data_IF_079226894717
#
_entry.id   IF_079226894717
#
_cell.length_a   1.000
_cell.length_b   1.000
_cell.length_c   1.000
_cell.angle_alpha   90.00
_cell.angle_beta   90.00
_cell.angle_gamma   90.00
#
_symmetry.space_group_name_H-M   'P 1'
#
loop_
_entity.id
_entity.type
_entity.pdbx_description
1 polymer ?
#
# COMPACT_ATOMS: atom_id res chain seq x y z
N UNK A 1 -12.96 25.04 10.95
CA UNK A 1 -12.19 23.59 10.86
C UNK A 1 -11.15 23.55 10.05
N UNK A 2 -10.08 22.79 10.44
CA UNK A 2 -8.71 22.79 9.69
C UNK A 2 -9.67 21.75 8.45
N UNK A 3 -9.75 21.85 6.88
CA UNK A 3 -9.70 21.11 5.58
C UNK A 3 -8.48 20.31 5.56
N UNK A 4 -7.71 19.94 6.67
CA UNK A 4 -6.40 19.43 6.38
C UNK A 4 -6.35 18.11 6.27
N UNK A 5 -6.51 17.59 5.08
CA UNK A 5 -6.07 16.10 4.90
C UNK A 5 -4.86 15.34 4.93
N UNK A 6 -3.77 15.23 5.54
CA UNK A 6 -2.87 14.61 5.31
C UNK A 6 -2.56 13.10 6.12
N UNK A 7 -1.12 12.90 4.50
CA UNK A 7 -0.85 10.81 5.23
C UNK A 7 0.50 11.52 6.39
N UNK A 8 0.58 10.87 7.28
CA UNK A 8 1.61 10.59 7.98
C UNK A 8 2.17 9.26 7.25
N UNK A 9 3.41 9.54 6.73
CA UNK A 9 4.14 8.30 6.40
C UNK A 9 5.67 8.72 4.99
N UNK A 10 6.45 8.36 4.76
CA UNK A 10 7.30 8.73 3.63
C UNK A 10 6.98 7.99 2.26
N UNK A 11 6.87 8.83 1.79
CA UNK A 11 6.75 8.63 -0.02
C UNK A 11 6.98 7.09 -0.65
N UNK A 12 8.22 6.81 -0.21
CA UNK A 12 8.46 5.45 -0.93
C UNK A 12 8.02 4.76 -0.25
N UNK A 13 7.24 4.41 0.99
CA UNK A 13 6.91 3.22 2.16
C UNK A 13 5.89 2.23 0.60
N UNK A 14 6.14 0.95 0.41
CA UNK A 14 4.53 0.43 0.10
C UNK A 14 3.21 1.02 0.39
N UNK A 15 3.33 0.79 1.75
CA UNK A 15 1.40 0.97 2.21
C UNK A 15 1.60 2.23 2.01
N UNK A 16 2.33 3.42 1.92
CA UNK A 16 1.73 4.99 1.83
C UNK A 16 1.17 5.09 0.61
N UNK A 17 1.85 4.48 -0.42
CA UNK A 17 2.01 3.89 -2.07
C UNK A 17 0.13 3.71 -2.07
N UNK A 18 -0.33 2.85 -1.39
CA UNK A 18 -1.67 2.28 -1.72
C UNK A 18 -2.29 3.38 -2.00
N UNK A 19 -2.24 4.10 -0.06
CA UNK A 19 -3.58 5.04 0.08
C UNK A 19 -3.13 6.45 -0.85
N UNK A 20 -2.17 6.74 -1.61
CA UNK A 20 -1.85 7.72 -2.26
C UNK A 20 -2.37 7.33 -3.63
N UNK A 21 -2.66 6.36 -4.13
CA UNK A 21 -2.79 5.88 -5.57
C UNK A 21 -4.32 6.03 -5.39
N UNK A 22 -4.96 5.26 -4.61
CA UNK A 22 -6.34 5.27 -4.20
C UNK A 22 -6.85 6.88 -3.91
N UNK A 23 -6.51 7.64 -3.10
CA UNK A 23 -6.77 9.07 -3.26
C UNK A 23 -6.64 9.88 -4.29
N UNK A 24 -5.99 9.34 -5.38
CA UNK A 24 -5.70 9.85 -6.77
C UNK A 24 -6.66 9.00 -7.38
N UNK A 25 -6.84 8.10 -7.29
CA UNK A 25 -8.44 7.88 -8.01
C UNK A 25 -9.50 8.26 -7.99
N UNK A 26 -9.63 8.77 -6.63
CA UNK A 26 -10.56 9.73 -6.33
C UNK A 26 -10.91 11.31 -6.29
N UNK A 27 -9.46 11.79 -7.56
CA UNK A 27 -9.21 12.88 -7.92
C UNK A 27 -8.50 13.57 -6.83
N UNK A 28 -7.77 13.22 -5.96
CA UNK A 28 -7.32 14.15 -4.76
C UNK A 28 -5.65 13.89 -4.71
N UNK A 29 -4.68 14.38 -4.63
CA UNK A 29 -3.69 14.42 -4.68
C UNK A 29 -3.24 14.29 -3.01
N UNK A 30 -3.46 13.42 -2.43
CA UNK A 30 -3.34 13.16 -0.65
C UNK A 30 -1.62 14.03 -0.46
N UNK A 31 -1.31 14.87 0.31
CA UNK A 31 -0.28 15.22 0.35
C UNK A 31 0.45 14.21 1.64
N UNK A 32 1.83 13.72 1.57
CA UNK A 32 2.35 12.81 2.74
C UNK A 32 3.77 13.15 2.84
N UNK A 33 4.23 12.73 4.06
CA UNK A 33 5.26 13.24 4.91
C UNK A 33 5.59 12.85 6.38
N UNK A 34 6.79 13.03 6.72
CA UNK A 34 7.07 12.95 8.42
C UNK A 34 6.77 13.78 9.02
N UNK A 35 6.26 14.80 9.02
CA UNK A 35 6.07 16.48 9.15
C UNK A 35 4.85 17.16 8.85
N UNK A 36 3.66 15.77 9.70
CA UNK A 36 1.95 15.97 9.23
C UNK A 36 1.76 17.15 10.00
N UNK A 37 2.10 18.19 11.17
CA UNK A 37 1.42 19.02 11.81
C UNK A 37 3.10 20.05 11.64
N UNK A 38 3.42 20.07 10.34
CA UNK A 38 4.85 21.47 10.38
C UNK A 38 6.14 20.92 10.47
N UNK A 39 6.31 19.81 11.85
CA UNK A 39 7.43 19.46 12.85
C UNK A 39 7.56 18.09 12.55
N UNK A 40 9.05 17.48 12.28
CA UNK A 40 8.94 16.28 12.02
C UNK A 40 8.69 15.20 13.34
N UNK A 41 8.02 14.15 13.08
CA UNK A 41 7.53 13.28 14.03
C UNK A 41 9.21 11.95 13.78
N UNK A 42 9.57 11.64 14.88
CA UNK A 42 10.67 10.49 14.67
C UNK A 42 9.61 9.09 14.77
N UNK A 43 10.34 8.34 13.85
CA UNK A 43 9.69 7.19 14.14
C UNK A 43 10.12 6.39 15.65
N UNK A 44 9.13 6.06 16.26
CA UNK A 44 8.66 5.26 17.51
C UNK A 44 8.97 5.97 18.19
N UNK A 45 9.03 7.38 18.29
CA UNK A 45 8.55 8.92 19.16
C UNK A 45 7.55 8.10 19.59
N UNK A 46 6.91 9.49 21.18
CA UNK A 46 6.01 9.28 21.99
C UNK A 46 5.03 9.83 21.02
N UNK A 47 5.35 10.42 20.13
CA UNK A 47 4.10 11.59 19.51
C UNK A 47 4.15 10.19 18.15
N UNK A 48 4.72 9.56 18.00
CA UNK A 48 4.39 8.79 16.49
C UNK A 48 3.11 6.96 16.92
N UNK A 49 3.68 7.10 18.63
CA UNK A 49 2.83 5.68 19.33
C UNK A 49 1.69 6.68 19.61
N UNK A 50 1.45 8.15 19.92
CA UNK A 50 0.11 8.36 19.69
C UNK A 50 -0.96 8.85 18.77
N UNK A 51 0.01 8.49 17.38
CA UNK A 51 -0.85 8.06 16.28
C UNK A 51 -1.71 7.09 15.76
N UNK A 52 -0.51 6.14 16.18
CA UNK A 52 -0.24 4.77 16.06
C UNK A 52 0.07 4.12 17.41
N UNK A 53 -0.75 3.29 17.93
CA UNK A 53 0.50 1.96 19.25
C UNK A 53 0.98 1.24 18.24
N UNK A 54 1.00 0.53 17.35
CA UNK A 54 1.78 -0.35 16.90
C UNK A 54 3.42 0.05 16.12
N UNK A 55 3.29 1.79 16.09
CA UNK A 55 4.35 2.17 15.60
C UNK A 55 4.57 1.96 13.67
N UNK A 56 3.40 2.04 13.26
CA UNK A 56 3.64 1.85 11.79
C UNK A 56 2.51 2.59 10.96
N UNK A 57 3.15 2.49 9.86
CA UNK A 57 2.73 3.80 8.53
C UNK A 57 2.06 3.21 7.84
N UNK A 58 1.06 4.01 6.58
CA UNK A 58 0.69 4.98 6.98
C UNK A 58 -0.17 5.41 8.29
N UNK A 59 -0.48 6.90 8.59
CA UNK A 59 -1.33 7.17 9.36
C UNK A 59 -2.27 8.39 8.53
N UNK A 60 -3.29 8.38 8.22
CA UNK A 60 -4.55 9.42 7.75
C UNK A 60 -4.29 10.59 8.69
N UNK A 61 -4.56 11.65 8.66
CA UNK A 61 -4.77 12.73 9.61
C UNK A 61 -5.87 13.77 9.14
N UNK A 62 -6.64 13.73 9.50
CA UNK A 62 -8.13 14.79 9.12
C UNK A 62 -8.76 15.90 10.02
N UNK A 63 -7.89 16.49 10.03
CA UNK A 63 -8.18 17.97 11.40
C UNK A 63 -7.64 16.85 12.73
N UNK A 64 -8.44 17.06 13.40
CA UNK A 64 -8.42 16.19 15.03
C UNK A 64 -8.62 15.01 14.94
N UNK A 65 -8.70 14.28 13.98
CA UNK A 65 -9.27 12.68 13.33
C UNK A 65 -8.07 12.11 13.30
N UNK A 66 -7.88 11.00 13.63
CA UNK A 66 -6.41 10.27 13.01
C UNK A 66 -6.77 8.78 13.10
N UNK A 67 -6.55 8.18 12.10
CA UNK A 67 -6.78 6.83 11.55
C UNK A 67 -5.55 6.06 11.12
N UNK A 68 -4.94 4.89 11.50
CA UNK A 68 -4.23 3.79 10.84
C UNK A 68 -4.74 2.77 10.28
N UNK A 69 -3.86 1.46 9.85
CA UNK A 69 -4.03 0.82 8.36
C UNK A 69 -4.56 1.24 7.20
N UNK A 70 -3.97 0.43 6.65
CA UNK A 70 -3.98 1.10 5.01
C UNK A 70 -5.46 0.94 4.32
N UNK A 71 -6.30 -0.74 5.00
CA UNK A 71 -7.37 -0.56 4.20
C UNK A 71 -8.63 0.36 4.88
N UNK A 72 -8.22 0.55 5.74
CA UNK A 72 -9.20 1.85 7.12
C UNK A 72 -9.12 2.73 6.37
N UNK A 73 -8.02 3.84 5.95
CA UNK A 73 -7.74 4.95 5.31
C UNK A 73 -8.03 4.43 4.05
N UNK A 74 -8.15 3.71 3.45
CA UNK A 74 -8.87 3.54 1.86
C UNK A 74 -10.32 3.59 2.22
N UNK A 75 -11.27 3.18 2.81
CA UNK A 75 -12.48 3.07 2.89
C UNK A 75 -12.95 4.45 3.23
N UNK A 76 -11.95 5.22 4.29
CA UNK A 76 -12.33 6.58 4.92
C UNK A 76 -12.41 7.49 3.66
N UNK A 77 -11.47 7.50 3.10
CA UNK A 77 -11.23 8.04 1.85
C UNK A 77 -12.06 7.79 0.63
N UNK A 78 -12.54 6.82 0.82
CA UNK A 78 -13.82 6.34 -0.26
C UNK A 78 -15.08 7.29 -0.01
N UNK A 79 -15.65 7.11 1.06
CA UNK A 79 -16.40 7.54 2.13
C UNK A 79 -16.35 9.07 2.11
N UNK A 80 -15.27 9.90 2.47
CA UNK A 80 -14.85 11.43 2.44
C UNK A 80 -14.53 11.44 1.69
N UNK A 81 -14.20 11.68 0.24
CA UNK A 81 -13.99 12.52 -1.15
C UNK A 81 -14.72 11.74 -2.19
N UNK A 82 -15.59 10.32 -1.98
CA UNK A 82 -16.17 10.34 -3.32
C UNK A 82 -18.02 9.82 -2.94
N UNK A 83 -18.21 10.13 -1.58
CA UNK A 83 -19.79 9.52 -0.84
C UNK A 83 -20.15 7.82 -1.13
N UNK A 84 -18.78 7.56 -0.67
CA UNK A 84 -18.92 5.63 -0.77
C UNK A 84 -18.61 5.28 -2.36
N UNK A 85 -18.93 6.24 -2.97
CA UNK A 85 -19.24 5.94 -4.39
C UNK A 85 -18.07 4.53 -5.03
N UNK A 86 -17.16 4.25 -4.90
CA UNK A 86 -15.79 2.96 -4.79
C UNK A 86 -15.95 2.04 -4.54
N UNK A 87 -16.34 1.98 -3.24
CA UNK A 87 -16.29 0.82 -2.47
C UNK A 87 -17.70 0.32 -1.73
N UNK A 88 -18.11 1.42 -0.78
CA UNK A 88 -19.41 1.55 0.07
C UNK A 88 -20.22 0.81 -0.32
N UNK A 89 -20.78 1.46 -2.14
CA UNK A 89 -21.85 1.42 -2.23
C UNK A 89 -21.85 0.09 -3.40
N UNK A 90 -20.86 -0.57 -3.39
CA UNK A 90 -20.96 -2.05 -3.80
C UNK A 90 -21.93 -3.03 -3.14
N UNK A 91 -21.94 -3.80 -4.13
CA UNK A 91 -23.01 -5.11 -3.65
C UNK A 91 -22.16 -5.45 -2.66
N UNK A 92 -22.87 -6.20 -1.68
CA UNK A 92 -22.21 -7.13 -0.39
C UNK A 92 -21.41 -8.34 -0.93
N UNK A 93 -21.80 -8.97 -1.79
CA UNK A 93 -20.99 -9.88 -2.36
C UNK A 93 -19.55 -9.28 -3.07
N UNK A 94 -20.20 -8.42 -4.13
CA UNK A 94 -18.60 -8.02 -4.55
C UNK A 94 -17.65 -6.68 -3.67
N UNK A 95 -18.05 -6.16 -2.45
CA UNK A 95 -17.30 -5.49 -1.57
C UNK A 95 -16.59 -6.67 -0.67
N UNK A 96 -17.32 -8.41 -0.54
CA UNK A 96 -16.45 -9.18 0.40
C UNK A 96 -15.41 -9.33 -0.85
N UNK A 97 -15.28 -9.48 -2.03
CA UNK A 97 -14.69 -9.99 -3.35
C UNK A 97 -13.11 -8.97 -3.22
N UNK A 98 -13.50 -7.47 -2.86
CA UNK A 98 -12.45 -6.52 -3.09
C UNK A 98 -11.66 -6.79 -1.55
N UNK A 99 -12.29 -6.82 -0.42
CA UNK A 99 -11.51 -7.71 1.07
C UNK A 99 -11.17 -8.29 0.70
N UNK A 100 -11.65 -9.90 0.47
CA UNK A 100 -10.70 -11.04 -0.07
C UNK A 100 -9.39 -10.55 -0.63
N UNK A 101 -9.74 -9.78 -2.13
CA UNK A 101 -8.18 -9.71 -2.69
C UNK A 101 -7.50 -8.77 -1.84
N UNK A 102 -8.00 -7.68 -1.48
CA UNK A 102 -6.95 -6.59 -0.73
C UNK A 102 -6.34 -7.60 0.53
N UNK A 103 -6.69 -8.07 1.27
CA UNK A 103 -6.48 -8.83 2.66
C UNK A 103 -5.58 -10.13 2.01
N UNK A 104 -5.76 -10.86 1.01
CA UNK A 104 -4.61 -12.03 0.19
C UNK A 104 -3.60 -10.91 -0.30
N UNK A 105 -4.01 -9.94 -0.81
CA UNK A 105 -2.48 -8.94 -1.38
C UNK A 105 -1.53 -8.78 -0.08
N UNK A 106 -2.35 -8.02 0.36
CA UNK A 106 -1.71 -7.89 2.49
C UNK A 106 -1.45 -8.61 2.84
N UNK A 107 -1.51 -9.67 2.89
CA UNK A 107 -1.02 -10.82 4.11
C UNK A 107 -0.08 -11.96 2.99
N UNK A 108 -0.77 -12.22 2.29
CA UNK A 108 -0.03 -13.34 1.35
C UNK A 108 1.05 -12.60 0.24
N UNK A 109 1.04 -11.70 -0.10
CA UNK A 109 1.91 -11.02 -1.04
C UNK A 109 2.91 -10.53 -0.04
N UNK A 110 2.43 -9.94 1.22
CA UNK A 110 3.79 -9.89 1.78
C UNK A 110 4.91 -11.42 2.23
N UNK A 111 3.93 -12.48 2.77
CA UNK A 111 4.08 -13.20 3.28
C UNK A 111 5.54 -14.09 2.28
N UNK A 112 4.75 -13.78 1.36
CA UNK A 112 5.39 -14.97 -0.03
C UNK A 112 6.05 -14.39 -1.04
N UNK A 113 5.80 -12.80 -1.07
CA UNK A 113 6.96 -12.30 -1.98
C UNK A 113 7.70 -10.93 -1.49
N UNK A 114 7.32 -10.39 -0.50
CA UNK A 114 7.66 -9.14 0.09
C UNK A 114 9.06 -9.50 1.19
N UNK A 115 8.19 -10.34 2.15
CA UNK A 115 9.24 -10.79 3.12
C UNK A 115 10.26 -11.37 2.43
N UNK A 116 11.64 -12.13 3.00
CA UNK A 116 12.05 -12.84 2.19
C UNK A 116 13.04 -13.08 0.57
N UNK A 117 11.66 -12.18 -0.25
CA UNK A 117 12.42 -12.36 -1.75
C UNK A 117 12.61 -10.77 -2.17
N UNK A 118 11.39 -10.04 -2.04
CA UNK A 118 11.75 -8.68 -2.67
C UNK A 118 12.27 -8.14 -1.76
N UNK A 119 12.38 -7.51 -0.67
CA UNK A 119 12.93 -7.03 0.68
C UNK A 119 14.18 -7.22 1.38
N UNK A 120 14.42 -8.80 0.49
CA UNK A 120 16.20 -8.96 0.37
C UNK A 120 17.24 -8.47 -0.48
N UNK A 121 16.50 -8.45 -1.93
CA UNK A 121 16.95 -8.18 -3.11
C UNK A 121 16.98 -6.11 -3.04
N UNK A 122 16.05 -5.55 -2.16
CA UNK A 122 15.63 -4.27 -2.18
C UNK A 122 16.43 -3.64 -1.30
N UNK A 123 16.79 -4.17 0.04
CA UNK A 123 17.53 -4.24 1.30
C UNK A 123 18.12 -5.22 1.85
N UNK A 124 19.55 -5.23 0.94
CA UNK A 124 20.39 -6.55 1.51
C UNK A 124 21.13 -6.73 2.85
N UNK A 125 21.10 -7.38 3.00
CA UNK A 125 21.41 -7.69 4.75
C UNK A 125 22.57 -8.68 4.60
N UNK A 126 22.99 -9.37 3.32
CA UNK A 126 24.40 -10.71 3.24
C UNK A 126 25.62 -9.59 3.75
N UNK A 127 26.40 -9.60 3.67
CA UNK A 127 28.12 -9.30 3.70
C UNK A 127 28.38 -8.67 2.44
N UNK A 128 28.66 -7.63 2.99
CA UNK A 128 29.02 -6.75 1.75
C UNK A 128 27.80 -5.78 1.27
N UNK A 129 27.08 -5.94 1.94
CA UNK A 129 25.79 -5.46 1.69
C UNK A 129 24.90 -6.17 0.10
N UNK A 130 25.54 -7.40 0.02
CA UNK A 130 24.88 -8.28 -1.37
C UNK A 130 23.42 -9.06 -0.40
N UNK A 131 22.30 -9.22 -1.52
CA UNK A 131 21.45 -9.78 -1.14
C UNK A 131 21.40 -11.83 -0.59
N UNK A 132 21.20 -12.07 0.29
CA UNK A 132 21.30 -13.31 1.05
C UNK A 132 20.67 -14.49 -0.31
N UNK A 133 21.54 -14.87 -0.61
CA UNK A 133 21.18 -15.65 -2.15
C UNK A 133 20.24 -16.96 -1.41
N UNK A 134 20.80 -17.44 -0.37
CA UNK A 134 20.25 -18.62 -0.04
C UNK A 134 18.42 -18.26 0.28
N UNK A 135 18.33 -17.11 1.32
CA UNK A 135 16.90 -16.72 1.55
C UNK A 135 16.51 -16.56 0.27
N UNK A 136 16.68 -15.65 -0.59
CA UNK A 136 15.86 -15.29 -2.18
C UNK A 136 15.87 -16.42 -2.52
N UNK A 137 15.96 -17.63 -2.96
CA UNK A 137 16.11 -18.73 -3.62
C UNK A 137 15.06 -19.58 -2.65
N UNK A 138 15.13 -19.71 -1.48
CA UNK A 138 14.56 -20.71 -0.96
C UNK A 138 12.80 -19.86 -1.04
N UNK A 139 12.70 -18.37 -0.95
CA UNK A 139 12.08 -17.89 -0.94
C UNK A 139 10.49 -17.99 -2.34
N UNK A 140 11.81 -17.77 -3.23
CA UNK A 140 11.74 -17.95 -4.55
C UNK A 140 10.33 -18.92 -5.47
N UNK A 141 10.30 -19.91 -4.79
CA UNK A 141 8.82 -20.81 -5.46
C UNK A 141 7.80 -20.13 -4.82
N UNK A 142 7.66 -19.98 -4.13
CA UNK A 142 6.20 -19.18 -3.48
C UNK A 142 6.08 -17.75 -3.79
N UNK A 143 7.30 -16.83 -3.92
CA UNK A 143 6.11 -15.61 -4.66
C UNK A 143 6.39 -15.59 -5.92
N UNK A 144 6.84 -16.99 -6.88
CA UNK A 144 6.75 -17.43 -8.18
C UNK A 144 5.06 -17.89 -8.08
N UNK A 145 4.47 -18.98 -7.45
CA UNK A 145 3.27 -19.10 -6.69
C UNK A 145 2.27 -17.85 -6.20
N UNK A 146 2.74 -17.30 -5.78
CA UNK A 146 1.66 -15.91 -5.33
C UNK A 146 1.29 -15.26 -7.02
N UNK A 147 2.04 -14.86 -7.35
CA UNK A 147 2.24 -14.06 -8.32
C UNK A 147 1.63 -15.07 -9.93
N UNK A 148 1.38 -16.43 -9.76
CA UNK A 148 0.55 -17.15 -10.89
C UNK A 148 -0.45 -16.70 -10.58
N UNK A 149 -0.95 -16.70 -8.95
CA UNK A 149 -2.29 -16.53 -8.44
C UNK A 149 -2.76 -15.32 -9.11
N UNK A 150 -2.28 -14.10 -8.64
CA UNK A 150 -2.69 -13.14 -9.21
C UNK A 150 -2.83 -12.52 -10.71
N UNK A 151 -2.04 -13.43 -11.72
CA UNK A 151 -2.47 -13.60 -13.19
C UNK A 151 -3.62 -14.55 -13.49
N UNK A 152 -3.88 -15.12 -12.57
CA UNK A 152 -4.88 -16.17 -13.21
C UNK A 152 -5.92 -15.33 -12.80
N UNK A 153 -5.75 -14.54 -11.78
CA UNK A 153 -7.40 -13.77 -11.23
C UNK A 153 -7.39 -12.89 -12.18
N UNK A 154 -6.41 -11.74 -12.51
CA UNK A 154 -6.63 -10.75 -13.36
C UNK A 154 -6.65 -11.11 -14.71
N UNK A 155 -6.80 -12.55 -15.48
CA UNK A 155 -7.89 -13.22 -16.18
C UNK A 155 -8.93 -12.95 -16.17
N UNK A 156 -9.62 -12.86 -15.32
CA UNK A 156 -11.02 -13.19 -14.91
C UNK A 156 -12.45 -12.14 -15.15
N UNK A 157 -11.22 -10.68 -15.30
CA UNK A 157 -12.10 -9.34 -15.25
C UNK A 157 -10.93 -8.22 -15.15
N UNK A 158 -11.50 -6.81 -15.13
CA UNK A 158 -10.63 -5.70 -15.77
C UNK A 158 -9.94 -5.25 -14.63
N UNK A 159 -9.92 -5.90 -13.49
CA UNK A 159 -9.40 -5.65 -12.06
C UNK A 159 -9.35 -6.55 -11.18
N UNK A 160 -8.80 -6.73 -10.16
CA UNK A 160 -8.09 -8.14 -9.21
C UNK A 160 -9.86 -8.10 -9.00
N UNK A 161 -10.37 -7.21 -8.84
CA UNK A 161 -12.07 -8.04 -7.87
C UNK A 161 -12.83 -7.92 -8.88
N UNK A 162 -12.88 -7.99 -9.80
CA UNK A 162 -13.92 -7.39 -10.93
C UNK A 162 -13.98 -6.71 -11.69
N UNK A 163 -14.95 -5.68 -12.19
CA UNK A 163 -14.81 -5.08 -13.45
C UNK A 163 -14.59 -3.52 -13.38
N UNK A 164 -14.59 -3.42 -12.00
CA UNK A 164 -14.45 -2.08 -11.52
C UNK A 164 -13.47 -1.83 -10.82
N UNK A 165 -12.30 -0.47 -10.70
CA UNK A 165 -11.42 -0.10 -10.15
C UNK A 165 -11.72 -0.43 -8.34
N UNK A 166 -10.99 -0.72 -7.73
CA UNK A 166 -10.68 -0.42 -6.03
C UNK A 166 -9.70 -0.25 -5.33
N UNK A 167 -9.69 -0.23 -4.49
CA UNK A 167 -8.47 -0.25 -3.22
C UNK A 167 -7.51 -1.30 -3.41
N UNK A 168 -8.16 -2.55 -3.69
CA UNK A 168 -7.13 -3.84 -3.93
C UNK A 168 -6.52 -4.09 -4.88
N UNK A 169 -6.78 -2.98 -6.09
CA UNK A 169 -5.83 -2.87 -7.04
C UNK A 169 -4.77 -1.97 -6.98
N UNK A 170 -5.07 -0.75 -5.81
CA UNK A 170 -4.09 0.15 -4.92
C UNK A 170 -3.00 -0.88 -4.56
N UNK A 171 -3.95 -2.01 -3.79
CA UNK A 171 -2.92 -2.77 -3.25
C UNK A 171 -1.53 -3.70 -4.30
N UNK A 172 -1.77 -4.03 -5.31
CA UNK A 172 -0.73 -4.44 -6.32
C UNK A 172 0.17 -3.78 -6.35
N UNK A 173 0.20 -2.24 -5.79
CA UNK A 173 1.49 -1.53 -6.57
C UNK A 173 2.18 -1.96 -5.66
N UNK A 174 1.57 -2.64 -4.13
CA UNK A 174 3.27 -3.14 -3.10
C UNK A 174 4.07 -4.30 -3.62
N UNK A 175 3.63 -4.67 -4.89
CA UNK A 175 4.23 -5.75 -5.14
C UNK A 175 4.89 -5.54 -6.58
N UNK A 176 4.06 -5.08 -7.48
CA UNK A 176 4.38 -4.55 -8.62
C UNK A 176 5.32 -3.74 -9.34
N UNK A 177 5.42 -2.55 -8.21
CA UNK A 177 5.75 -1.22 -8.30
C UNK A 177 7.27 -0.84 -8.39
N UNK A 178 8.68 -1.01 -9.16
CA UNK A 178 9.48 -0.64 -8.60
C UNK A 178 9.58 0.48 -7.82
N UNK A 179 10.43 0.29 -6.66
CA UNK A 179 11.37 1.46 -6.18
C UNK A 179 11.76 1.76 -6.60
N UNK A 180 11.79 3.61 -6.72
CA UNK A 180 13.10 4.52 -7.76
C UNK A 180 14.62 4.06 -7.46
N UNK A 181 15.03 2.81 -8.32
CA UNK A 181 16.44 2.23 -8.07
C UNK A 181 16.97 4.04 -8.28
N UNK A 182 17.68 4.12 -7.07
CA UNK A 182 18.58 5.61 -7.08
C UNK A 182 19.91 5.64 -8.29
N UNK A 183 19.80 4.94 -8.88
CA UNK A 183 20.64 5.19 -10.78
C UNK A 183 19.40 4.48 -11.49
N UNK A 184 19.06 5.73 -12.34
CA UNK A 184 18.88 5.61 -13.81
C UNK A 184 16.69 5.65 -13.77
N UNK A 185 16.35 6.55 -14.18
CA UNK A 185 15.82 7.31 -15.85
C UNK A 185 15.17 5.76 -16.08
N UNK A 186 13.93 4.81 -15.60
CA UNK A 186 12.73 5.11 -16.76
C UNK A 186 11.42 5.68 -16.49
N UNK A 187 10.33 6.62 -16.55
CA UNK A 187 9.09 6.89 -16.86
C UNK A 187 8.46 5.74 -17.40
N UNK A 188 7.62 5.14 -16.48
CA UNK A 188 6.60 4.14 -16.32
C UNK A 188 5.29 5.20 -16.69
N UNK A 189 4.64 5.90 -17.48
CA UNK A 189 3.57 6.45 -17.77
C UNK A 189 2.25 5.19 -17.67
N UNK A 190 1.40 5.08 -16.50
CA UNK A 190 0.52 4.20 -16.74
C UNK A 190 -0.69 4.83 -17.81
N UNK A 191 -0.91 4.08 -18.59
CA UNK A 191 -2.56 3.86 -19.13
C UNK A 191 -3.27 3.49 -18.10
#
# INVERSE_FOLDING_TARGET
MSDSLTLYGPAFSPFVRVVRLFAAELGTKLPCGMSPYGDKIPSRSDGHLALNPFGKLPVLIDGDFTVFETAAICRYLDQRLADGKVHAALPVKQRALVEQWAGAICMYGRLNVMDGFLLELAFPKGEDGRPRMDIVLENLPAARAFVAIMERQLQQGSWIAGDEYSFADSALTRIFHEPPCSHASTRMSFL
#
